data_IF_536538395009
#
_entry.id   IF_536538395009
#
_cell.length_a   1.000
_cell.length_b   1.000
_cell.length_c   1.000
_cell.angle_alpha   90.00
_cell.angle_beta   90.00
_cell.angle_gamma   90.00
#
_symmetry.space_group_name_H-M   'P 1'
#
loop_
_entity.id
_entity.type
_entity.pdbx_description
1 polymer ?
#
# COMPACT_ATOMS: atom_id res chain seq x y z
N UNK A 1 -22.28 0.23 -30.72
CA UNK A 1 -21.02 1.81 -31.16
C UNK A 1 -21.31 2.63 -30.21
N UNK A 2 -21.50 2.89 -28.78
CA UNK A 2 -21.49 3.83 -27.87
C UNK A 2 -21.67 3.49 -26.48
N UNK A 3 -20.24 3.83 -25.80
CA UNK A 3 -20.28 2.94 -24.79
C UNK A 3 -19.22 3.80 -23.60
N UNK A 4 -18.98 4.94 -24.27
CA UNK A 4 -17.35 5.89 -24.13
C UNK A 4 -17.95 6.49 -23.14
N UNK A 5 -19.38 6.82 -23.06
CA UNK A 5 -19.76 8.27 -22.70
C UNK A 5 -19.74 8.38 -21.16
N UNK A 6 -19.81 7.13 -20.29
CA UNK A 6 -20.33 6.67 -18.79
C UNK A 6 -18.66 7.34 -18.14
N UNK A 7 -17.91 6.16 -18.39
CA UNK A 7 -16.24 6.76 -17.72
C UNK A 7 -15.85 8.44 -17.97
N UNK A 8 -16.42 8.51 -19.24
CA UNK A 8 -15.34 10.66 -18.93
C UNK A 8 -16.51 11.56 -17.99
N UNK A 9 -17.74 10.84 -17.46
CA UNK A 9 -18.47 12.18 -16.87
C UNK A 9 -17.60 12.24 -15.58
N UNK A 10 -17.97 13.74 -15.32
CA UNK A 10 -17.15 14.25 -14.07
C UNK A 10 -18.01 13.70 -12.76
N UNK A 11 -19.38 13.71 -13.26
CA UNK A 11 -20.27 13.22 -12.28
C UNK A 11 -20.39 11.92 -11.59
N UNK A 12 -19.85 11.11 -12.80
CA UNK A 12 -19.78 9.29 -12.40
C UNK A 12 -18.54 9.42 -11.69
N UNK A 13 -17.22 9.90 -11.83
CA UNK A 13 -16.30 9.79 -11.25
C UNK A 13 -16.56 10.61 -9.95
N UNK A 14 -16.70 11.51 -9.60
CA UNK A 14 -17.12 12.39 -8.43
C UNK A 14 -17.98 11.58 -7.49
N UNK A 15 -19.28 10.90 -7.92
CA UNK A 15 -20.15 9.82 -7.36
C UNK A 15 -19.55 8.60 -6.68
N UNK A 16 -18.85 7.80 -8.06
CA UNK A 16 -17.76 6.88 -7.37
C UNK A 16 -17.14 7.46 -6.09
N UNK A 17 -15.85 8.19 -6.37
CA UNK A 17 -15.26 8.96 -5.05
C UNK A 17 -15.92 9.05 -3.72
N UNK A 18 -17.14 10.04 -4.07
CA UNK A 18 -18.31 10.29 -2.71
C UNK A 18 -18.16 8.82 -1.89
N UNK A 19 -18.97 7.87 -2.36
CA UNK A 19 -19.13 6.89 -2.30
C UNK A 19 -18.08 5.94 -1.47
N UNK A 20 -16.61 6.00 -2.29
CA UNK A 20 -16.01 5.12 -2.04
C UNK A 20 -15.71 6.20 -0.48
N UNK A 21 -15.50 7.40 -0.13
CA UNK A 21 -14.97 8.57 1.07
C UNK A 21 -16.05 7.85 1.84
N UNK A 22 -17.76 7.62 1.62
CA UNK A 22 -18.72 7.35 2.85
C UNK A 22 -18.36 6.10 3.01
N UNK A 23 -18.11 4.82 1.83
CA UNK A 23 -17.86 3.66 2.11
C UNK A 23 -16.65 3.60 3.71
N UNK A 24 -15.53 3.96 3.07
CA UNK A 24 -14.22 4.10 4.09
C UNK A 24 -14.70 4.60 5.33
N UNK A 25 -14.94 5.86 5.30
CA UNK A 25 -15.74 6.65 6.90
C UNK A 25 -16.60 5.46 7.60
N UNK A 26 -17.55 5.11 7.21
CA UNK A 26 -18.38 4.01 7.42
C UNK A 26 -17.81 3.03 8.59
N UNK A 27 -16.98 2.25 7.53
CA UNK A 27 -16.14 0.89 7.72
C UNK A 27 -14.99 1.20 8.83
N UNK A 28 -14.32 3.04 8.51
CA UNK A 28 -13.76 3.23 10.09
C UNK A 28 -14.64 3.61 10.80
N UNK A 29 -15.20 4.34 11.07
CA UNK A 29 -15.97 5.25 11.76
C UNK A 29 -16.80 4.43 13.04
N UNK A 30 -17.60 3.04 12.22
CA UNK A 30 -19.13 3.12 12.80
C UNK A 30 -18.43 1.06 13.34
N UNK A 31 -17.93 0.34 12.45
CA UNK A 31 -17.07 -0.81 12.88
C UNK A 31 -16.21 -0.95 13.69
N UNK A 32 -15.60 0.25 13.73
CA UNK A 32 -14.60 -0.11 15.07
C UNK A 32 -14.49 -0.31 16.42
N UNK A 33 -15.57 -0.91 16.88
CA UNK A 33 -15.73 -0.85 18.63
C UNK A 33 -15.49 -1.90 19.19
N UNK A 34 -15.30 -3.01 18.10
CA UNK A 34 -15.20 -4.54 19.40
C UNK A 34 -13.96 -4.60 19.01
N UNK A 35 -13.35 -4.66 20.36
CA UNK A 35 -11.97 -5.59 20.47
C UNK A 35 -12.70 -7.02 20.92
N UNK A 36 -11.91 -8.05 20.04
CA UNK A 36 -11.93 -9.19 19.67
C UNK A 36 -10.50 -9.50 19.61
N UNK A 37 -9.56 -10.46 20.59
CA UNK A 37 -8.91 -10.19 19.86
C UNK A 37 -8.37 -11.92 19.60
N UNK A 38 -8.76 -11.46 17.61
CA UNK A 38 -8.69 -12.78 16.98
C UNK A 38 -6.69 -13.37 17.10
N UNK A 39 -7.50 -14.97 17.32
CA UNK A 39 -6.30 -15.53 18.15
C UNK A 39 -5.48 -15.92 16.55
N UNK A 40 -3.93 -15.91 16.50
CA UNK A 40 -3.53 -15.74 15.08
C UNK A 40 -4.00 -17.56 14.35
N UNK A 41 -4.35 -18.45 14.84
CA UNK A 41 -4.72 -19.80 14.69
C UNK A 41 -6.28 -19.73 13.93
N UNK A 42 -6.87 -18.88 14.64
CA UNK A 42 -8.23 -18.62 14.05
C UNK A 42 -8.04 -17.41 12.57
N UNK A 43 -7.41 -16.35 12.86
CA UNK A 43 -7.49 -15.43 11.51
C UNK A 43 -6.77 -16.34 10.48
N UNK A 44 -6.01 -17.88 10.24
CA UNK A 44 -5.19 -18.01 9.62
C UNK A 44 -6.44 -18.74 9.12
N UNK A 45 -7.03 -19.82 9.80
CA UNK A 45 -8.29 -20.83 9.22
C UNK A 45 -9.32 -19.95 8.25
N UNK A 46 -9.61 -18.44 9.05
CA UNK A 46 -10.66 -17.37 8.28
C UNK A 46 -9.97 -17.42 6.69
N UNK A 47 -8.68 -16.91 6.68
CA UNK A 47 -7.82 -16.57 5.73
C UNK A 47 -7.81 -17.47 4.56
N UNK A 48 -7.63 -18.75 5.32
CA UNK A 48 -7.60 -20.27 3.91
C UNK A 48 -9.19 -20.58 3.66
N UNK A 49 -9.94 -19.98 4.23
CA UNK A 49 -11.21 -20.62 4.29
C UNK A 49 -11.79 -19.15 2.92
N UNK A 50 -11.50 -18.24 2.91
CA UNK A 50 -12.10 -17.03 2.35
C UNK A 50 -10.84 -17.17 0.93
N UNK A 51 -9.38 -17.70 1.10
CA UNK A 51 -9.05 -18.01 -0.07
C UNK A 51 -9.38 -19.40 -0.69
N UNK A 52 -9.54 -20.50 -0.25
CA UNK A 52 -10.52 -21.10 -0.70
C UNK A 52 -12.23 -21.50 -1.22
N UNK A 53 -12.24 -20.38 -0.91
CA UNK A 53 -13.78 -19.86 -1.43
C UNK A 53 -13.76 -19.26 -2.35
N UNK A 54 -12.93 -18.47 -2.92
CA UNK A 54 -12.40 -17.65 -4.13
C UNK A 54 -12.16 -18.70 -5.27
N UNK A 55 -11.06 -19.37 -4.72
CA UNK A 55 -10.61 -20.32 -5.29
C UNK A 55 -11.39 -21.02 -6.38
N UNK A 56 -12.71 -22.26 -5.56
CA UNK A 56 -13.25 -22.49 -5.55
C UNK A 56 -14.23 -22.12 -6.18
N UNK A 57 -14.68 -20.72 -6.49
CA UNK A 57 -15.58 -20.09 -7.63
C UNK A 57 -14.70 -19.62 -9.07
N UNK A 58 -13.20 -19.40 -8.90
CA UNK A 58 -12.51 -19.41 -10.06
C UNK A 58 -12.35 -20.90 -10.92
N UNK A 59 -12.40 -22.06 -9.95
CA UNK A 59 -12.69 -23.12 -10.89
C UNK A 59 -13.93 -23.14 -11.62
N UNK A 60 -15.19 -22.34 -10.60
CA UNK A 60 -16.51 -22.71 -11.44
C UNK A 60 -16.75 -21.61 -12.39
N UNK A 61 -15.61 -20.12 -12.87
CA UNK A 61 -15.59 -19.58 -13.84
C UNK A 61 -14.63 -20.59 -14.92
N UNK A 62 -13.95 -21.01 -14.20
CA UNK A 62 -12.77 -21.93 -15.46
C UNK A 62 -13.74 -22.85 -16.17
N UNK A 63 -15.13 -23.72 -15.74
CA UNK A 63 -15.40 -24.63 -15.87
C UNK A 63 -17.31 -24.28 -17.00
N UNK A 64 -17.22 -23.04 -16.11
CA UNK A 64 -18.40 -22.36 -17.09
C UNK A 64 -18.28 -21.06 -18.14
N UNK A 65 -17.51 -20.48 -17.67
CA UNK A 65 -17.08 -19.89 -19.11
C UNK A 65 -15.57 -20.07 -19.30
N UNK A 66 -14.90 -18.81 -20.48
CA UNK A 66 -13.70 -18.85 -21.08
C UNK A 66 -12.14 -19.01 -20.06
N UNK A 67 -11.13 -19.38 -20.54
CA UNK A 67 -10.25 -18.94 -20.11
C UNK A 67 -9.47 -17.57 -20.05
N UNK A 68 -10.27 -16.82 -20.69
CA UNK A 68 -9.87 -15.13 -20.66
C UNK A 68 -10.68 -15.00 -19.22
N UNK A 69 -12.17 -15.00 -19.22
CA UNK A 69 -12.72 -14.83 -17.83
C UNK A 69 -11.78 -15.37 -16.59
N UNK A 70 -11.47 -16.51 -16.78
CA UNK A 70 -10.56 -17.03 -15.66
C UNK A 70 -9.29 -16.73 -15.29
N UNK A 71 -8.44 -16.42 -16.37
CA UNK A 71 -7.60 -15.14 -16.23
C UNK A 71 -7.55 -14.00 -15.66
N UNK A 72 -8.63 -13.74 -16.11
CA UNK A 72 -8.93 -11.87 -15.61
C UNK A 72 -9.65 -12.11 -13.65
N UNK A 73 -10.10 -12.53 -13.51
CA UNK A 73 -10.52 -12.99 -12.05
C UNK A 73 -9.47 -13.36 -11.71
N UNK A 74 -8.78 -14.36 -11.75
CA UNK A 74 -7.41 -15.06 -11.09
C UNK A 74 -6.28 -13.55 -10.84
N UNK A 75 -5.92 -12.82 -11.71
CA UNK A 75 -5.43 -11.44 -11.86
C UNK A 75 -5.92 -10.77 -10.79
N UNK A 76 -7.17 -10.30 -10.94
CA UNK A 76 -8.20 -9.26 -10.27
C UNK A 76 -7.55 -9.94 -8.49
N UNK A 77 -8.27 -10.98 -8.06
CA UNK A 77 -8.02 -11.76 -7.10
C UNK A 77 -6.80 -11.44 -6.26
N UNK A 78 -5.63 -11.49 -7.34
CA UNK A 78 -4.22 -11.90 -6.81
C UNK A 78 -3.58 -10.48 -6.52
N UNK A 79 -4.26 -8.86 -7.20
CA UNK A 79 -3.65 -7.96 -7.04
C UNK A 79 -4.27 -6.91 -5.88
N UNK A 80 -5.69 -7.40 -5.82
CA UNK A 80 -6.37 -7.35 -4.56
C UNK A 80 -5.86 -7.38 -3.65
N UNK A 81 -5.84 -8.83 -3.71
CA UNK A 81 -4.77 -10.11 -2.38
C UNK A 81 -3.35 -9.47 -1.55
N UNK A 82 -2.82 -9.15 -2.76
CA UNK A 82 -1.29 -8.39 -2.63
C UNK A 82 -1.33 -6.59 -2.35
N UNK A 83 -2.43 -6.10 -2.54
CA UNK A 83 -2.49 -4.91 -2.10
C UNK A 83 -2.56 -4.69 -0.40
N UNK A 84 -3.59 -5.87 -0.25
CA UNK A 84 -4.16 -5.77 1.31
C UNK A 84 -2.97 -6.20 2.14
N UNK A 85 -2.04 -7.12 1.29
CA UNK A 85 -1.23 -7.78 2.21
C UNK A 85 -0.04 -6.94 2.15
N UNK A 86 0.30 -6.01 1.51
CA UNK A 86 1.61 -5.04 1.65
C UNK A 86 1.12 -3.74 2.74
N UNK A 87 -0.04 -3.88 2.82
CA UNK A 87 -0.59 -2.74 3.20
C UNK A 87 -0.71 -3.06 5.17
N UNK A 88 -0.96 -4.58 5.18
CA UNK A 88 -0.70 -5.40 6.33
C UNK A 88 0.73 -5.15 7.08
N UNK A 89 1.92 -5.58 6.06
CA UNK A 89 2.80 -5.20 6.41
C UNK A 89 3.69 -4.56 6.87
N UNK A 90 3.23 -3.30 6.33
CA UNK A 90 3.75 -2.24 6.92
C UNK A 90 3.36 -1.49 8.47
N UNK A 91 2.57 -2.27 8.33
CA UNK A 91 1.53 -1.77 9.45
C UNK A 91 2.39 -2.86 10.87
N UNK A 92 2.25 -3.96 10.76
CA UNK A 92 3.37 -5.15 11.42
C UNK A 92 4.74 -4.55 11.86
N UNK A 93 5.35 -4.17 10.47
CA UNK A 93 6.79 -3.73 11.07
C UNK A 93 6.90 -2.05 11.89
N UNK A 94 5.64 -0.96 11.41
CA UNK A 94 6.16 -0.22 12.60
C UNK A 94 5.64 -0.71 13.86
N UNK A 95 4.30 -1.62 14.23
CA UNK A 95 4.33 -2.16 15.82
C UNK A 95 5.18 -2.57 16.03
N UNK A 96 5.93 -3.34 15.48
CA UNK A 96 7.19 -3.96 15.66
C UNK A 96 8.15 -3.08 16.02
N UNK A 97 8.72 -2.58 15.31
CA UNK A 97 9.40 -0.95 15.82
C UNK A 97 9.41 -0.18 16.64
N UNK A 98 8.04 0.20 16.85
CA UNK A 98 7.51 0.80 18.35
C UNK A 98 7.30 0.18 19.41
N UNK A 99 7.40 -1.27 19.12
CA UNK A 99 6.51 -1.90 20.65
C UNK A 99 5.25 -1.54 21.19
N UNK A 100 4.43 -1.30 20.11
CA UNK A 100 3.31 -0.65 20.78
C UNK A 100 2.26 -1.82 21.42
N UNK A 101 1.63 -1.86 22.60
CA UNK A 101 0.74 -2.71 23.28
C UNK A 101 0.02 -2.85 22.60
N UNK A 102 -0.97 -4.48 22.63
CA UNK A 102 -2.09 -4.76 21.77
C UNK A 102 -3.03 -3.90 21.73
N UNK A 103 -3.79 -3.40 22.61
CA UNK A 103 -4.64 -2.83 23.55
C UNK A 103 -4.90 -1.02 22.76
N UNK A 104 -3.73 -0.80 21.59
CA UNK A 104 -3.49 0.38 21.23
C UNK A 104 -3.63 0.23 20.20
N UNK A 105 -3.19 -0.90 19.33
CA UNK A 105 -2.79 -1.27 18.16
C UNK A 105 -4.10 -1.01 17.19
N UNK A 106 -5.34 -0.65 17.60
CA UNK A 106 -6.47 -0.67 17.11
C UNK A 106 -6.89 1.44 16.48
N UNK A 107 -6.20 1.90 17.94
CA UNK A 107 -6.17 3.06 17.78
C UNK A 107 -4.87 3.42 16.94
N UNK A 108 -4.13 3.25 16.98
CA UNK A 108 -2.87 3.76 15.96
C UNK A 108 -2.85 3.28 14.62
N UNK A 109 -3.59 2.12 14.76
CA UNK A 109 -4.12 1.46 13.08
C UNK A 109 -4.95 2.50 12.40
N UNK A 110 -6.06 3.02 13.06
CA UNK A 110 -7.04 3.96 12.74
C UNK A 110 -6.60 5.09 12.08
N UNK A 111 -5.62 5.84 12.84
CA UNK A 111 -4.56 6.77 12.42
C UNK A 111 -3.84 6.56 11.68
N UNK A 112 -3.44 5.41 11.85
CA UNK A 112 -2.36 5.00 10.42
C UNK A 112 -2.85 5.10 9.09
N UNK A 113 -4.40 4.38 9.37
CA UNK A 113 -4.89 3.92 7.57
C UNK A 113 -5.05 5.65 7.09
N UNK A 114 -6.14 6.32 8.11
CA UNK A 114 -6.21 7.99 7.45
C UNK A 114 -5.00 8.92 7.32
N UNK A 115 -3.62 8.74 7.52
CA UNK A 115 -2.79 9.34 7.30
C UNK A 115 -2.00 8.65 6.29
N UNK A 116 -2.16 7.31 5.84
CA UNK A 116 -1.69 7.05 4.82
C UNK A 116 -2.50 7.01 3.64
N UNK A 117 -3.48 7.13 3.59
CA UNK A 117 -4.72 7.31 2.88
C UNK A 117 -4.62 8.53 2.14
N UNK A 118 -4.39 9.81 3.10
CA UNK A 118 -4.06 11.02 2.59
C UNK A 118 -2.71 11.22 2.14
N UNK A 119 -1.79 10.73 2.51
CA UNK A 119 -0.32 10.72 1.71
C UNK A 119 -0.25 10.33 0.52
N UNK A 120 -1.46 8.88 0.36
CA UNK A 120 -1.55 8.43 -1.21
C UNK A 120 -2.37 9.53 -1.59
N UNK A 121 -3.63 10.39 -1.28
CA UNK A 121 -3.98 10.84 -2.12
C UNK A 121 -3.04 11.88 -2.66
N UNK A 122 -2.10 12.34 -1.35
CA UNK A 122 -1.39 13.83 -2.15
C UNK A 122 -0.52 13.15 -3.30
N UNK A 123 0.34 12.16 -2.66
CA UNK A 123 1.50 11.55 -3.63
C UNK A 123 0.92 11.18 -5.06
N UNK A 124 -0.33 10.67 -5.29
CA UNK A 124 -0.93 10.31 -6.69
C UNK A 124 -1.07 12.05 -7.47
N UNK A 125 -1.89 13.02 -6.82
CA UNK A 125 -2.31 13.55 -7.28
C UNK A 125 -0.81 14.47 -7.80
N UNK A 126 -0.14 14.79 -6.73
CA UNK A 126 1.02 15.89 -6.97
C UNK A 126 2.60 14.83 -7.97
N UNK A 127 2.33 13.60 -7.77
CA UNK A 127 3.11 12.66 -8.67
C UNK A 127 2.81 12.54 -9.97
N UNK A 128 1.29 12.44 -10.24
CA UNK A 128 0.86 12.48 -11.65
C UNK A 128 1.32 13.84 -12.45
N UNK A 129 0.87 15.04 -11.84
CA UNK A 129 1.35 16.23 -12.14
C UNK A 129 2.98 16.35 -12.50
N UNK A 130 3.66 16.20 -11.59
CA UNK A 130 5.18 15.74 -11.89
C UNK A 130 5.91 15.23 -12.68
N UNK A 131 4.73 14.04 -12.89
CA UNK A 131 5.30 12.86 -14.12
C UNK A 131 5.15 13.79 -15.35
N UNK A 132 3.73 14.32 -15.56
CA UNK A 132 3.42 14.60 -16.70
C UNK A 132 4.23 16.19 -17.16
N UNK A 133 4.90 16.82 -16.42
CA UNK A 133 5.98 17.73 -16.53
C UNK A 133 7.48 17.56 -16.93
N UNK A 134 7.76 16.19 -16.27
CA UNK A 134 9.36 15.81 -16.77
C UNK A 134 9.11 14.35 -17.73
N UNK A 135 8.84 14.44 -18.97
CA UNK A 135 8.85 13.48 -20.14
C UNK A 135 10.39 14.40 -20.64
N UNK A 136 11.31 13.92 -20.91
CA UNK A 136 12.42 13.95 -22.02
C UNK A 136 11.97 13.92 -23.08
N UNK A 137 12.91 15.15 -24.28
CA UNK A 137 12.68 14.52 -25.32
C UNK A 137 13.40 13.08 -25.78
N UNK A 138 12.73 12.23 -26.97
CA UNK A 138 13.57 11.10 -26.88
C UNK A 138 15.05 11.19 -27.27
N UNK A 139 15.31 10.01 -26.86
CA UNK A 139 17.25 9.95 -26.72
C UNK A 139 17.61 9.03 -27.74
N UNK A 140 18.19 9.08 -28.49
CA UNK A 140 18.79 8.38 -29.38
C UNK A 140 20.01 7.94 -29.00
N UNK A 141 20.48 6.84 -28.53
CA UNK A 141 21.79 6.19 -28.16
C UNK A 141 21.96 4.55 -28.36
N UNK A 142 22.91 4.80 -29.01
CA UNK A 142 23.79 3.25 -29.30
C UNK A 142 22.38 2.78 -30.88
N UNK A 143 21.95 3.37 -31.61
CA UNK A 143 20.69 2.68 -32.43
C UNK A 143 19.82 2.35 -32.10
N UNK A 144 18.81 2.76 -30.83
CA UNK A 144 17.73 1.99 -30.00
C UNK A 144 17.72 4.31 -29.56
N UNK A 145 15.98 4.08 -30.02
CA UNK A 145 15.41 5.60 -30.05
C UNK A 145 14.61 4.95 -28.18
N UNK A 146 14.75 5.81 -27.39
CA UNK A 146 13.93 5.94 -26.12
C UNK A 146 13.36 6.82 -26.05
N UNK A 147 11.81 6.69 -26.82
CA UNK A 147 10.95 7.27 -27.17
C UNK A 147 10.32 8.19 -26.13
N UNK A 148 10.29 7.68 -24.68
CA UNK A 148 10.11 8.71 -23.57
C UNK A 148 10.49 7.95 -22.09
N UNK A 149 11.09 8.58 -21.94
CA UNK A 149 12.34 8.65 -20.78
C UNK A 149 11.89 9.77 -19.76
N UNK A 150 10.89 9.44 -18.41
CA UNK A 150 10.18 10.21 -17.35
C UNK A 150 11.56 10.40 -16.58
N UNK A 151 12.14 11.37 -15.81
CA UNK A 151 13.17 11.27 -14.94
C UNK A 151 12.90 11.02 -13.41
N UNK A 152 11.26 11.49 -13.17
CA UNK A 152 11.16 11.40 -11.93
C UNK A 152 11.03 9.53 -11.87
N UNK A 153 10.25 9.03 -12.86
CA UNK A 153 10.07 7.71 -12.96
C UNK A 153 11.58 6.75 -13.01
N UNK A 154 12.51 7.40 -13.24
CA UNK A 154 13.67 6.92 -13.52
C UNK A 154 13.94 7.10 -12.15
N UNK A 155 14.48 7.81 -11.37
CA UNK A 155 15.09 8.51 -10.57
C UNK A 155 14.28 7.42 -9.37
N UNK A 156 12.98 7.47 -9.26
CA UNK A 156 12.03 6.69 -8.15
C UNK A 156 11.99 5.28 -8.43
N UNK A 157 12.34 4.81 -9.53
CA UNK A 157 12.76 2.93 -9.68
C UNK A 157 14.56 2.95 -9.01
N UNK A 158 15.24 3.63 -9.17
CA UNK A 158 16.33 3.69 -9.14
C UNK A 158 16.85 3.49 -7.18
N UNK A 159 15.67 4.39 -6.58
CA UNK A 159 16.13 4.65 -5.35
C UNK A 159 14.84 3.37 -4.57
N UNK A 160 13.83 2.80 -5.58
CA UNK A 160 13.30 1.96 -5.18
C UNK A 160 14.24 0.42 -4.91
N UNK A 161 14.77 0.51 -5.81
CA UNK A 161 15.98 -0.58 -5.57
C UNK A 161 17.12 -0.50 -5.11
N UNK A 162 17.38 0.21 -4.72
CA UNK A 162 18.68 0.76 -3.49
C UNK A 162 17.74 1.13 -2.26
N UNK A 163 16.48 1.22 -1.68
CA UNK A 163 15.89 1.10 -0.56
C UNK A 163 15.65 -0.42 -0.26
N UNK A 164 14.82 -1.44 -1.32
CA UNK A 164 14.83 -2.63 -1.34
C UNK A 164 15.63 -3.72 -0.96
N UNK A 165 17.35 -3.29 -1.42
CA UNK A 165 18.22 -3.70 -1.50
C UNK A 165 18.81 -3.43 0.27
N UNK A 166 18.72 -2.43 0.43
CA UNK A 166 18.87 -1.94 2.27
C UNK A 166 18.18 -2.36 3.00
N UNK A 167 16.90 -2.77 2.68
CA UNK A 167 15.82 -3.39 3.98
C UNK A 167 16.03 -4.20 3.89
N UNK A 168 16.96 -5.28 2.79
CA UNK A 168 17.18 -6.63 3.39
C UNK A 168 17.92 -7.34 3.57
N UNK A 169 19.41 -6.53 3.53
CA UNK A 169 20.10 -6.08 4.20
C UNK A 169 20.05 -5.60 5.85
N UNK A 170 19.17 -4.75 6.21
CA UNK A 170 19.02 -4.63 7.69
C UNK A 170 18.40 -5.77 8.51
N UNK A 171 17.66 -6.98 7.71
CA UNK A 171 17.49 -8.33 8.37
C UNK A 171 18.40 -9.22 8.92
N UNK A 172 19.63 -8.56 8.26
CA UNK A 172 20.80 -9.86 8.46
C UNK A 172 21.29 -9.78 10.09
N UNK A 173 21.27 -8.25 10.53
CA UNK A 173 21.75 -8.04 12.15
C UNK A 173 20.81 -8.36 13.36
N UNK A 174 20.51 -9.05 13.50
CA UNK A 174 19.52 -9.85 14.45
C UNK A 174 20.48 -10.70 15.32
N UNK A 175 21.33 -10.01 16.01
CA UNK A 175 21.47 -10.40 17.06
C UNK A 175 22.42 -9.15 18.12
N UNK A 176 22.04 -8.85 19.15
CA UNK A 176 22.72 -7.57 19.86
C UNK A 176 21.67 -5.81 19.54
N UNK A 177 20.88 -5.81 20.57
CA UNK A 177 20.84 -4.49 21.21
C UNK A 177 21.03 -3.03 20.44
N UNK A 178 20.26 -2.85 19.30
CA UNK A 178 20.42 -1.16 18.72
C UNK A 178 19.91 -0.36 19.41
N UNK A 179 20.53 0.48 20.65
CA UNK A 179 20.20 1.26 21.10
C UNK A 179 20.14 2.43 20.57
N UNK A 180 19.07 2.67 19.42
CA UNK A 180 18.25 4.06 18.93
C UNK A 180 18.93 5.26 18.87
N UNK A 181 19.71 5.51 20.45
CA UNK A 181 19.69 6.89 21.12
C UNK A 181 20.77 7.54 19.87
N UNK A 182 21.49 7.19 18.81
CA UNK A 182 21.96 7.72 17.81
C UNK A 182 21.53 8.31 16.85
N UNK A 183 20.31 8.00 16.01
CA UNK A 183 19.39 8.62 15.06
C UNK A 183 19.14 10.46 14.60
N UNK A 184 20.10 10.21 13.29
CA UNK A 184 19.57 12.02 13.30
C UNK A 184 18.86 12.56 13.62
N UNK A 185 17.41 12.12 14.10
CA UNK A 185 16.15 12.95 14.50
C UNK A 185 16.42 12.26 16.33
N UNK A 186 16.75 11.69 16.78
CA UNK A 186 17.25 11.99 18.14
C UNK A 186 17.98 13.01 18.88
N UNK A 187 18.95 13.38 17.64
CA UNK A 187 19.77 14.84 18.36
C UNK A 187 18.74 15.88 18.09
N UNK A 188 17.79 15.91 17.33
CA UNK A 188 16.96 17.05 17.17
C UNK A 188 16.43 17.23 18.63
N UNK A 189 15.44 16.17 19.45
CA UNK A 189 15.00 16.17 20.37
C UNK A 189 15.81 16.45 21.40
N UNK A 190 17.15 15.94 21.49
CA UNK A 190 17.79 16.64 22.80
C UNK A 190 18.08 18.01 22.77
N UNK A 191 18.14 18.78 21.12
CA UNK A 191 18.60 19.78 20.91
C UNK A 191 17.31 20.85 21.55
N UNK A 192 16.20 20.21 21.70
CA UNK A 192 14.93 21.07 22.26
C UNK A 192 14.49 20.74 23.53
N UNK A 193 14.57 19.52 23.68
CA UNK A 193 14.14 18.88 25.43
C UNK A 193 15.44 18.92 26.24
N UNK A 194 16.18 19.90 27.51
CA UNK A 194 17.13 19.53 28.12
C UNK A 194 16.73 18.45 29.00
N UNK A 195 17.28 17.36 29.42
CA UNK A 195 16.81 16.47 30.18
C UNK A 195 17.96 16.24 30.94
N UNK A 196 18.12 16.52 32.33
CA UNK A 196 18.92 16.49 33.30
C UNK A 196 19.36 14.65 33.71
N UNK A 197 21.13 14.62 33.33
CA UNK A 197 21.42 13.27 33.65
C UNK A 197 20.49 12.01 34.53
#
# INVERSE_FOLDING_TARGET
MNNDHLINHPVVLAAFGIIVIVMLLLDLGVFNKHSHEVSNKEALTWSIVWIGLSMAFSAVIYFTMDFDAFTKFQSAYWIEKALSVDNLFVFILVFGFFNVPKHLHHKVLFWGIIGALVFRAIFIFTGVELIELTYLPPIHIFGHTIEKVNVILTLFGIFLIIAGIKSWAAHEDTDENKDFTKSPGARIIHKFFKVTK
#
